data_IF_010540498070
#
_entry.id   IF_010540498070
#
_cell.length_a   1.000
_cell.length_b   1.000
_cell.length_c   1.000
_cell.angle_alpha   90.00
_cell.angle_beta   90.00
_cell.angle_gamma   90.00
#
_symmetry.space_group_name_H-M   'P 1'
#
loop_
_entity.id
_entity.type
_entity.pdbx_description
1 polymer ?
#
# COMPACT_ATOMS: atom_id res chain seq x y z
N UNK A 1 -35.28 -8.59 5.14
CA UNK A 1 -34.76 -6.63 5.67
C UNK A 1 -34.85 -6.51 4.22
N UNK A 2 -35.43 -5.45 3.82
CA UNK A 2 -35.23 -4.45 2.47
C UNK A 2 -33.72 -3.61 3.03
N UNK A 3 -32.82 -4.15 2.40
CA UNK A 3 -31.45 -3.11 2.17
C UNK A 3 -31.74 -1.74 1.53
N UNK A 4 -32.28 -1.43 0.83
CA UNK A 4 -32.50 -0.35 -0.69
C UNK A 4 -32.60 0.93 0.79
N UNK A 5 -32.01 1.68 -0.02
CA UNK A 5 -31.56 2.93 0.22
C UNK A 5 -33.05 4.02 0.02
N UNK A 6 -33.69 3.99 0.75
CA UNK A 6 -34.73 5.19 0.17
C UNK A 6 -34.62 6.67 -0.04
N UNK A 7 -35.38 7.38 -0.76
CA UNK A 7 -35.44 9.16 -0.42
C UNK A 7 -35.45 9.46 0.94
N UNK A 8 -36.91 8.55 1.43
CA UNK A 8 -37.62 9.53 2.77
C UNK A 8 -36.53 9.10 3.83
N UNK A 9 -35.11 7.94 3.66
CA UNK A 9 -34.26 7.10 4.91
C UNK A 9 -33.32 8.65 4.58
N UNK A 10 -32.80 8.53 2.98
CA UNK A 10 -32.26 9.88 2.94
C UNK A 10 -32.36 11.08 3.84
N UNK A 11 -33.53 11.62 3.62
CA UNK A 11 -34.18 12.84 3.92
C UNK A 11 -33.77 12.83 5.76
N UNK A 12 -34.73 11.55 6.08
CA UNK A 12 -34.38 11.13 7.71
C UNK A 12 -33.04 11.32 8.37
N UNK A 13 -31.77 10.60 7.67
CA UNK A 13 -30.60 10.46 7.91
C UNK A 13 -30.00 12.14 8.37
N UNK A 14 -30.75 13.37 6.83
CA UNK A 14 -30.20 14.35 6.51
C UNK A 14 -30.20 14.95 7.73
N UNK A 15 -31.76 15.01 8.37
CA UNK A 15 -32.31 16.00 8.97
C UNK A 15 -31.82 15.39 10.70
N UNK A 16 -31.48 14.03 11.18
CA UNK A 16 -30.51 13.81 12.03
C UNK A 16 -29.03 14.31 12.37
N UNK A 17 -28.41 14.08 10.68
CA UNK A 17 -27.09 14.73 10.87
C UNK A 17 -27.06 16.26 11.38
N UNK A 18 -27.96 17.20 10.64
CA UNK A 18 -27.71 18.40 11.13
C UNK A 18 -28.37 18.62 12.22
N UNK A 19 -29.46 18.01 13.23
CA UNK A 19 -29.70 18.01 14.45
C UNK A 19 -28.50 17.94 15.66
N UNK A 20 -27.41 17.07 14.97
CA UNK A 20 -26.61 17.46 15.83
C UNK A 20 -25.42 18.30 15.90
N UNK A 21 -25.05 18.94 17.07
CA UNK A 21 -24.38 20.02 17.24
C UNK A 21 -22.50 19.66 16.93
N UNK A 22 -22.21 18.38 17.46
CA UNK A 22 -20.83 17.80 16.81
C UNK A 22 -20.65 17.59 15.20
N UNK A 23 -21.54 17.25 14.76
CA UNK A 23 -21.42 17.02 13.23
C UNK A 23 -21.66 18.17 12.53
N UNK A 24 -21.96 19.55 12.96
CA UNK A 24 -21.92 20.58 12.24
C UNK A 24 -20.60 20.88 12.40
N UNK A 25 -20.10 20.98 14.03
CA UNK A 25 -19.32 21.56 14.17
C UNK A 25 -17.79 21.11 12.62
N UNK A 26 -18.01 19.63 13.38
CA UNK A 26 -16.87 18.49 11.91
C UNK A 26 -17.38 18.78 10.83
N UNK A 27 -18.31 19.37 10.24
CA UNK A 27 -18.64 19.60 8.73
C UNK A 27 -17.88 20.88 8.38
N UNK A 28 -17.98 22.07 9.52
CA UNK A 28 -17.60 23.17 8.96
C UNK A 28 -16.16 22.91 9.06
N UNK A 29 -15.48 22.37 10.03
CA UNK A 29 -14.16 22.41 9.95
C UNK A 29 -13.50 22.15 8.82
N UNK A 30 -14.39 20.49 8.45
CA UNK A 30 -13.58 19.55 7.39
C UNK A 30 -13.44 20.80 6.03
N UNK A 31 -14.51 21.38 5.90
CA UNK A 31 -15.08 22.34 4.88
C UNK A 31 -14.15 23.37 4.95
N UNK A 32 -13.61 24.27 6.18
CA UNK A 32 -12.73 25.54 6.77
C UNK A 32 -11.22 24.74 6.02
N UNK A 33 -11.11 23.48 6.36
CA UNK A 33 -9.68 23.40 7.04
C UNK A 33 -8.88 22.19 6.35
N UNK A 34 -10.18 21.24 5.67
CA UNK A 34 -9.38 19.97 5.21
C UNK A 34 -10.06 18.94 6.28
N UNK A 35 -9.91 17.62 5.40
CA UNK A 35 -10.15 16.36 6.11
C UNK A 35 -8.99 16.24 7.22
N UNK A 36 -7.92 16.01 6.75
CA UNK A 36 -6.56 15.76 7.32
C UNK A 36 -6.47 17.24 8.46
N UNK A 37 -6.65 18.26 8.51
CA UNK A 37 -6.30 19.02 9.44
C UNK A 37 -7.76 18.81 10.55
N UNK A 38 -8.78 18.80 10.29
CA UNK A 38 -10.02 18.74 11.02
C UNK A 38 -9.31 17.56 12.04
N UNK A 39 -9.36 16.08 11.21
CA UNK A 39 -9.30 14.77 11.75
C UNK A 39 -7.76 15.00 12.69
N UNK A 40 -6.74 15.48 12.78
CA UNK A 40 -5.41 15.31 13.35
C UNK A 40 -6.00 15.91 15.01
N UNK A 41 -5.56 15.03 15.94
CA UNK A 41 -5.60 15.09 17.21
C UNK A 41 -4.52 15.51 17.58
N UNK A 42 -4.20 17.33 17.77
CA UNK A 42 -2.66 17.81 18.25
C UNK A 42 -2.45 16.96 19.75
N UNK A 43 -3.59 16.86 20.49
CA UNK A 43 -3.39 16.12 21.84
C UNK A 43 -2.25 14.96 21.66
N UNK A 44 -2.63 13.84 20.85
CA UNK A 44 -1.82 12.51 20.44
C UNK A 44 -0.45 13.11 19.51
N UNK A 45 -0.41 14.08 19.06
CA UNK A 45 0.57 14.61 18.28
C UNK A 45 1.93 14.78 19.68
N UNK A 46 1.60 15.71 20.99
CA UNK A 46 2.27 15.94 21.59
C UNK A 46 2.96 15.03 22.70
N UNK A 47 2.02 14.10 22.89
CA UNK A 47 2.03 12.54 23.58
C UNK A 47 3.13 11.55 22.99
N UNK A 48 3.32 11.69 21.70
CA UNK A 48 4.18 10.82 20.99
C UNK A 48 5.17 11.02 21.43
N UNK A 49 6.02 10.06 21.76
CA UNK A 49 7.78 10.14 22.46
C UNK A 49 8.63 9.91 21.00
N UNK A 50 9.27 10.62 20.21
CA UNK A 50 10.11 10.17 19.57
C UNK A 50 11.57 9.54 19.42
N UNK A 51 11.48 8.99 20.91
CA UNK A 51 12.78 8.52 20.99
C UNK A 51 12.48 6.64 21.30
N UNK A 52 13.49 6.22 20.96
CA UNK A 52 13.30 4.92 20.56
C UNK A 52 14.03 4.16 22.01
N UNK A 53 13.76 3.03 22.15
CA UNK A 53 14.57 2.21 23.69
C UNK A 53 15.84 1.18 23.03
N UNK A 54 15.13 1.00 21.83
CA UNK A 54 16.03 0.73 21.04
C UNK A 54 16.41 1.08 19.82
N UNK A 55 18.04 1.45 19.01
CA UNK A 55 18.16 1.77 17.89
C UNK A 55 19.06 1.19 17.61
N UNK A 56 19.05 0.34 15.64
CA UNK A 56 19.77 -0.42 15.03
C UNK A 56 20.27 0.51 14.26
N UNK A 57 21.75 0.56 13.95
CA UNK A 57 22.80 0.82 12.74
C UNK A 57 22.41 0.42 11.13
N UNK A 58 21.33 0.90 10.84
CA UNK A 58 21.39 0.11 9.38
C UNK A 58 22.07 0.58 8.40
N UNK A 59 22.98 1.09 8.66
CA UNK A 59 24.06 2.20 7.67
C UNK A 59 23.37 2.89 6.59
N UNK A 60 23.71 3.41 5.49
CA UNK A 60 22.95 4.23 4.44
C UNK A 60 21.97 3.63 4.06
N UNK A 61 20.65 4.40 3.75
CA UNK A 61 19.39 4.17 3.32
C UNK A 61 19.66 4.02 1.69
N UNK A 62 18.70 2.92 1.32
CA UNK A 62 18.61 3.23 0.00
C UNK A 62 17.05 3.95 -0.48
N UNK A 63 17.49 4.11 -1.60
CA UNK A 63 16.56 5.41 -2.20
C UNK A 63 15.97 4.99 -3.33
N UNK A 64 14.67 4.78 -3.15
CA UNK A 64 13.64 3.87 -4.17
C UNK A 64 13.31 4.79 -5.39
N UNK A 65 13.46 6.37 -4.76
CA UNK A 65 13.23 7.42 -6.14
C UNK A 65 11.61 7.40 -6.34
N UNK A 66 11.28 7.90 -7.76
CA UNK A 66 10.01 7.67 -7.62
C UNK A 66 9.22 7.01 -8.21
N UNK A 67 9.69 5.11 -7.86
CA UNK A 67 9.10 3.68 -8.44
C UNK A 67 8.26 3.79 -6.70
N UNK A 68 7.39 2.77 -7.24
CA UNK A 68 6.42 2.14 -6.43
C UNK A 68 7.21 0.95 -5.69
N UNK A 69 8.61 0.99 -5.57
CA UNK A 69 8.85 -0.33 -4.90
C UNK A 69 9.30 -0.52 -3.55
N UNK A 70 8.66 0.28 -2.67
CA UNK A 70 8.78 0.85 -1.20
C UNK A 70 8.94 -0.86 -0.62
N UNK A 71 7.75 -1.80 -1.11
CA UNK A 71 7.41 -3.02 -0.44
C UNK A 71 8.70 -3.93 -0.51
N UNK A 72 9.78 -3.82 -1.95
CA UNK A 72 10.96 -4.21 -1.96
C UNK A 72 12.09 -3.57 -1.12
N UNK A 73 12.03 -2.80 -1.37
CA UNK A 73 13.41 -1.95 -0.22
C UNK A 73 13.29 -2.13 0.59
N UNK A 74 11.89 -2.02 1.06
CA UNK A 74 11.66 -2.30 2.43
C UNK A 74 12.35 -3.70 3.06
N UNK A 75 11.17 -4.68 2.66
CA UNK A 75 12.16 -5.96 2.70
C UNK A 75 13.63 -6.42 2.64
N UNK A 76 14.70 -5.91 1.39
CA UNK A 76 15.68 -6.17 1.33
C UNK A 76 16.68 -4.92 2.31
N UNK A 77 16.19 -3.96 2.64
CA UNK A 77 17.18 -3.15 4.28
C UNK A 77 17.39 -4.29 4.97
N UNK A 78 15.49 -4.72 5.37
CA UNK A 78 15.92 -5.94 6.59
C UNK A 78 16.54 -7.02 6.29
N UNK A 79 16.90 -7.85 5.40
CA UNK A 79 17.68 -8.44 4.89
C UNK A 79 18.89 -7.87 5.17
N UNK A 80 19.38 -6.92 4.11
CA UNK A 80 20.91 -6.06 4.25
C UNK A 80 21.46 -6.61 5.63
N UNK A 81 20.58 -5.57 6.85
CA UNK A 81 20.71 -5.91 8.17
C UNK A 81 21.76 -6.90 8.82
N UNK A 82 20.70 -8.18 8.60
CA UNK A 82 20.62 -9.21 8.89
C UNK A 82 22.34 -9.48 8.10
N UNK A 83 22.52 -9.81 7.09
CA UNK A 83 23.87 -10.03 6.39
C UNK A 83 24.88 -8.91 7.04
N UNK A 84 24.51 -7.77 7.04
CA UNK A 84 26.08 -6.88 7.65
C UNK A 84 26.55 -7.59 9.69
N UNK A 85 25.19 -7.72 10.08
CA UNK A 85 25.83 -7.88 10.80
C UNK A 85 26.35 -9.41 10.85
N UNK A 86 25.84 -10.61 10.15
CA UNK A 86 26.63 -11.83 10.02
C UNK A 86 28.07 -11.91 9.86
N UNK A 87 28.21 -10.86 8.50
CA UNK A 87 29.60 -11.25 8.15
C UNK A 87 30.30 -9.53 8.49
N UNK A 88 30.07 -9.39 9.62
CA UNK A 88 30.36 -8.06 10.38
C UNK A 88 30.80 -6.95 9.15
N UNK A 89 29.93 -6.31 8.16
CA UNK A 89 30.29 -5.26 7.07
C UNK A 89 30.00 -4.43 7.67
N UNK A 90 30.56 -3.30 7.13
CA UNK A 90 30.59 -2.02 7.72
C UNK A 90 29.34 -1.20 6.58
N UNK A 91 29.21 -1.97 5.00
CA UNK A 91 28.05 -1.41 4.24
C UNK A 91 28.25 -3.05 3.07
N UNK A 92 26.67 -2.68 2.77
CA UNK A 92 26.11 -4.05 2.03
C UNK A 92 24.85 -3.52 1.60
N UNK A 93 24.64 -3.85 0.51
CA UNK A 93 23.49 -3.85 -0.22
C UNK A 93 23.16 -4.83 -1.30
N UNK A 94 21.87 -5.23 -1.77
CA UNK A 94 21.15 -6.14 -2.15
C UNK A 94 20.93 -5.46 -3.23
N UNK A 95 21.11 -6.27 -4.70
CA UNK A 95 20.54 -5.73 -6.03
C UNK A 95 18.71 -5.88 -6.32
N UNK A 96 18.53 -4.80 -6.00
CA UNK A 96 17.17 -4.16 -6.13
C UNK A 96 16.33 -4.39 -7.33
N UNK A 97 17.76 -4.18 -8.41
CA UNK A 97 17.20 -4.68 -10.02
C UNK A 97 16.77 -6.48 -10.02
N UNK A 98 17.77 -7.02 -9.53
CA UNK A 98 17.92 -8.65 -9.39
C UNK A 98 16.24 -8.90 -9.27
N UNK A 99 16.00 -8.66 -7.82
CA UNK A 99 14.79 -9.07 -7.43
C UNK A 99 13.55 -8.13 -8.53
N UNK A 100 13.99 -7.00 -9.26
CA UNK A 100 12.86 -6.03 -9.93
C UNK A 100 12.34 -7.14 -11.33
N UNK A 101 13.18 -7.89 -11.19
CA UNK A 101 13.59 -8.62 -13.12
C UNK A 101 12.77 -9.86 -12.36
N UNK A 102 13.12 -10.51 -11.63
CA UNK A 102 11.81 -11.63 -11.36
C UNK A 102 10.91 -11.35 -11.27
N UNK A 103 10.18 -10.30 -10.22
CA UNK A 103 8.91 -9.80 -9.89
C UNK A 103 8.15 -9.38 -11.35
N UNK A 104 9.00 -8.52 -11.91
CA UNK A 104 8.37 -8.45 -13.83
C UNK A 104 7.98 -10.02 -14.40
N UNK A 105 8.78 -10.92 -14.19
CA UNK A 105 8.94 -11.91 -14.98
C UNK A 105 7.32 -12.68 -14.14
N UNK A 106 7.17 -12.72 -13.40
CA UNK A 106 6.33 -13.50 -12.62
C UNK A 106 4.79 -12.79 -12.76
N UNK A 107 4.85 -11.57 -12.45
CA UNK A 107 3.52 -10.74 -13.04
C UNK A 107 3.68 -11.29 -14.36
N UNK A 108 4.42 -11.16 -15.69
CA UNK A 108 4.09 -11.13 -16.85
C UNK A 108 3.25 -12.58 -16.90
N UNK A 109 4.02 -13.58 -16.13
CA UNK A 109 3.52 -14.76 -16.69
C UNK A 109 2.25 -15.18 -15.59
N UNK A 110 1.51 -14.51 -15.01
CA UNK A 110 0.27 -14.41 -14.04
C UNK A 110 -0.41 -13.83 -14.95
N UNK A 111 0.08 -12.42 -15.51
CA UNK A 111 -0.92 -11.66 -16.35
C UNK A 111 -1.23 -12.48 -17.95
N UNK A 112 -0.41 -13.24 -18.45
CA UNK A 112 -0.10 -13.71 -19.98
C UNK A 112 -1.07 -14.77 -19.43
N UNK A 113 -1.20 -15.73 -18.38
CA UNK A 113 -2.12 -16.74 -17.86
C UNK A 113 -3.86 -16.60 -17.84
N UNK A 114 -3.78 -15.30 -16.68
CA UNK A 114 -5.04 -14.89 -16.35
C UNK A 114 -5.91 -14.08 -17.87
N UNK A 115 -4.88 -13.58 -18.98
CA UNK A 115 -5.38 -13.34 -20.04
C UNK A 115 -6.15 -14.77 -20.92
N UNK A 116 -5.45 -15.77 -20.59
CA UNK A 116 -5.56 -17.17 -21.37
C UNK A 116 -6.74 -17.46 -20.62
N UNK A 117 -6.80 -17.43 -19.47
CA UNK A 117 -8.21 -18.14 -18.83
C UNK A 117 -9.52 -16.98 -18.97
N UNK A 118 -9.43 -15.84 -19.57
CA UNK A 118 -10.44 -14.99 -19.77
C UNK A 118 -10.68 -14.84 -21.28
N UNK A 119 -10.25 -15.45 -21.99
CA UNK A 119 -10.35 -15.51 -23.42
C UNK A 119 -11.90 -15.69 -24.19
N UNK A 120 -13.08 -16.16 -23.15
CA UNK A 120 -14.27 -16.02 -23.70
C UNK A 120 -15.24 -15.07 -22.76
N UNK A 121 -14.35 -14.01 -22.29
CA UNK A 121 -15.20 -13.08 -21.68
C UNK A 121 -15.20 -12.22 -22.78
N UNK A 122 -16.13 -10.68 -22.22
CA UNK A 122 -16.13 -9.70 -23.80
C UNK A 122 -15.02 -8.40 -23.33
N UNK A 123 -14.41 -8.28 -24.51
CA UNK A 123 -13.16 -7.52 -24.36
C UNK A 123 -13.76 -5.67 -23.90
N UNK A 124 -14.99 -5.69 -24.08
CA UNK A 124 -15.72 -4.68 -22.90
C UNK A 124 -16.30 -4.70 -21.16
N UNK A 125 -15.65 -6.24 -21.02
CA UNK A 125 -16.31 -6.74 -19.32
C UNK A 125 -15.07 -5.50 -18.57
N UNK A 126 -15.50 -5.30 -17.08
CA UNK A 126 -15.53 -4.88 -16.35
C UNK A 126 -13.88 -4.96 -15.82
N UNK A 127 -13.93 -6.74 -15.95
CA UNK A 127 -12.87 -7.79 -15.69
C UNK A 127 -11.67 -7.25 -16.47
N UNK A 128 -11.96 -7.63 -17.79
CA UNK A 128 -10.93 -7.21 -19.21
C UNK A 128 -10.29 -6.01 -18.44
N UNK A 129 -10.82 -4.59 -18.42
CA UNK A 129 -10.49 -3.32 -18.48
C UNK A 129 -10.01 -3.38 -17.38
N UNK A 130 -9.92 -3.52 -16.48
CA UNK A 130 -9.36 -4.08 -14.76
C UNK A 130 -7.63 -4.90 -15.48
N UNK A 131 -7.78 -6.16 -15.92
CA UNK A 131 -6.64 -6.42 -16.29
C UNK A 131 -5.54 -5.89 -17.22
N UNK A 132 -5.90 -4.41 -17.91
CA UNK A 132 -5.22 -4.68 -18.80
C UNK A 132 -5.14 -3.17 -18.53
N UNK A 133 -5.32 -2.31 -17.17
CA UNK A 133 -5.38 -0.72 -16.32
C UNK A 133 -3.50 -0.95 -16.18
N UNK A 134 -3.29 -1.91 -15.63
CA UNK A 134 -1.89 -1.75 -15.04
C UNK A 134 -1.05 -3.67 -15.26
N UNK A 135 -1.14 -3.91 -16.14
CA UNK A 135 -0.70 -5.37 -16.24
C UNK A 135 0.74 -5.56 -15.10
N UNK A 136 1.79 -4.71 -15.28
CA UNK A 136 2.92 -4.99 -14.98
C UNK A 136 3.64 -3.50 -14.16
N UNK A 137 2.33 -3.88 -13.05
CA UNK A 137 2.87 -2.31 -12.26
C UNK A 137 3.89 -2.39 -11.03
N UNK A 138 4.78 -1.54 -10.63
CA UNK A 138 5.68 -1.27 -9.67
C UNK A 138 5.24 -2.38 -8.10
N UNK A 139 3.66 -1.61 -7.83
CA UNK A 139 3.29 -2.15 -6.80
C UNK A 139 3.50 -3.69 -6.35
N UNK A 140 3.61 -3.80 -5.01
CA UNK A 140 3.52 -5.07 -3.83
C UNK A 140 3.28 -5.45 -2.67
N UNK A 141 3.66 -6.54 -2.01
CA UNK A 141 3.21 -6.83 -0.34
C UNK A 141 4.52 -7.71 -0.16
N UNK A 142 4.49 -7.65 1.10
CA UNK A 142 5.34 -8.67 1.81
C UNK A 142 5.63 -10.26 1.25
N UNK A 143 4.17 -10.44 1.30
CA UNK A 143 4.15 -12.04 0.63
C UNK A 143 4.64 -11.97 -0.48
N UNK A 144 4.40 -11.34 -1.43
CA UNK A 144 4.97 -11.33 -2.58
C UNK A 144 6.52 -11.19 -2.73
N UNK A 145 6.80 -10.57 -1.98
CA UNK A 145 8.97 -11.18 -2.10
C UNK A 145 8.90 -12.37 -1.48
N UNK A 146 8.51 -12.52 -0.07
CA UNK A 146 8.51 -14.00 0.07
C UNK A 146 8.64 -15.05 -0.77
N UNK A 147 7.49 -15.22 -1.86
CA UNK A 147 7.24 -16.17 -2.75
C UNK A 147 8.72 -16.02 -3.83
N UNK A 148 9.06 -14.90 -3.87
CA UNK A 148 10.41 -14.41 -4.99
C UNK A 148 11.79 -14.75 -4.27
N UNK A 149 11.91 -14.92 -2.76
CA UNK A 149 13.01 -15.78 -2.26
C UNK A 149 12.58 -16.77 -2.00
N UNK A 150 11.56 -17.71 -1.88
CA UNK A 150 11.15 -19.37 -1.07
C UNK A 150 10.51 -19.86 -2.14
N UNK A 151 10.44 -19.55 -3.29
CA UNK A 151 9.85 -20.34 -4.21
C UNK A 151 11.16 -20.65 -5.27
N UNK A 152 10.88 -22.23 -5.55
CA UNK A 152 12.21 -22.95 -6.79
C UNK A 152 11.91 -22.07 -7.99
N UNK A 153 12.94 -20.88 -7.92
CA UNK A 153 12.98 -20.32 -9.52
C UNK A 153 13.22 -21.15 -10.28
N UNK A 154 12.15 -20.93 -11.56
CA UNK A 154 12.21 -22.09 -12.52
C UNK A 154 13.47 -21.90 -12.91
#
# INVERSE_FOLDING_TARGET
MNREVTMELLEKYGKEFVQDRANRVAQNAVVGKGVNAAATDSGVEREIANTFSISLEQGKITNQKKSGRCWMFAALNCMRFQVMKHCNLETFELSQNYTLFYDKLEKSNYFLNTILDTLEEDTDSRLIAHLLSAPLNDGGQWDMLCLLYTSPSP
#
